data_IF_069410192537
#
_entry.id   IF_069410192537
#
_cell.length_a   1.000
_cell.length_b   1.000
_cell.length_c   1.000
_cell.angle_alpha   90.00
_cell.angle_beta   90.00
_cell.angle_gamma   90.00
#
_symmetry.space_group_name_H-M   'P 1'
#
loop_
_entity.id
_entity.type
_entity.pdbx_description
1 polymer ?
#
# COMPACT_ATOMS: atom_id res chain seq x y z
N UNK A 1 -4.53 3.34 -9.44
CA UNK A 1 -3.73 2.22 -9.73
C UNK A 1 -4.27 0.68 -9.22
N UNK A 2 -3.87 -0.45 -9.89
CA UNK A 2 -4.44 -1.92 -9.49
C UNK A 2 -3.80 -2.40 -8.59
N UNK A 3 -4.69 -2.95 -7.74
CA UNK A 3 -3.69 -3.82 -6.99
C UNK A 3 -2.35 -4.90 -7.57
N UNK A 4 -2.38 -5.18 -8.71
CA UNK A 4 -1.95 -6.03 -9.76
C UNK A 4 -0.63 -5.21 -9.69
N UNK A 5 -0.79 -4.22 -9.96
CA UNK A 5 0.89 -3.26 -10.39
C UNK A 5 1.40 -2.44 -9.44
N UNK A 6 0.90 -3.06 -8.13
CA UNK A 6 1.75 -2.51 -7.03
C UNK A 6 3.31 -3.14 -6.87
N UNK A 7 4.18 -3.17 -6.14
CA UNK A 7 5.53 -3.14 -6.00
C UNK A 7 5.32 -4.20 -5.01
N UNK A 8 4.88 -5.42 -4.52
CA UNK A 8 4.55 -6.18 -3.40
C UNK A 8 4.44 -7.38 -3.87
N UNK A 9 4.61 -8.62 -3.03
CA UNK A 9 4.37 -10.11 -3.26
C UNK A 9 3.19 -10.56 -3.77
N UNK A 10 3.22 -11.40 -4.87
CA UNK A 10 2.49 -12.17 -4.78
C UNK A 10 1.25 -12.11 -3.56
N UNK A 11 1.89 -12.87 -2.83
CA UNK A 11 0.68 -13.53 -1.86
C UNK A 11 -0.33 -12.24 -1.21
N UNK A 12 0.50 -11.27 -1.10
CA UNK A 12 -0.19 -9.96 -0.55
C UNK A 12 -1.44 -9.27 -1.46
N UNK A 13 -1.12 -9.60 -2.95
CA UNK A 13 -1.62 -8.94 -4.29
C UNK A 13 -3.12 -9.58 -4.02
N UNK A 14 -2.97 -11.09 -3.77
CA UNK A 14 -3.63 -12.69 -3.94
C UNK A 14 -4.97 -12.18 -2.56
N UNK A 15 -4.38 -12.05 -1.48
CA UNK A 15 -5.17 -12.02 -0.39
C UNK A 15 -5.68 -10.30 -0.67
N UNK A 16 -5.28 -9.27 -0.87
CA UNK A 16 -5.90 -8.35 -1.32
C UNK A 16 -7.02 -8.48 -2.02
N UNK A 17 -6.77 -8.91 -3.60
CA UNK A 17 -8.00 -9.46 -4.25
C UNK A 17 -9.04 -10.72 -3.58
N UNK A 18 -8.67 -11.45 -2.58
CA UNK A 18 -9.78 -12.18 -2.03
C UNK A 18 -10.60 -11.21 -1.24
N UNK A 19 -9.85 -10.32 -0.34
CA UNK A 19 -10.71 -9.38 0.16
C UNK A 19 -11.79 -8.31 -0.84
N UNK A 20 -11.34 -8.08 -1.87
CA UNK A 20 -12.03 -7.37 -2.68
C UNK A 20 -11.85 -6.24 -3.19
N UNK A 21 -10.39 -5.94 -3.07
CA UNK A 21 -9.24 -5.05 -3.45
C UNK A 21 -9.07 -5.16 -4.45
N UNK A 22 -9.27 -4.26 -5.62
CA UNK A 22 -8.98 -4.42 -7.10
C UNK A 22 -8.24 -3.06 -7.41
N UNK A 23 -8.93 -1.87 -6.77
CA UNK A 23 -8.26 -0.07 -7.60
C UNK A 23 -7.59 -0.14 -6.14
N UNK A 24 -6.72 0.55 -6.21
CA UNK A 24 -6.46 1.80 -4.58
C UNK A 24 -7.28 3.12 -5.03
N UNK A 25 -7.68 4.02 -3.99
CA UNK A 25 -8.11 5.35 -4.01
C UNK A 25 -6.93 6.16 -4.50
N UNK A 26 -7.64 7.24 -4.89
CA UNK A 26 -6.32 7.95 -5.53
C UNK A 26 -5.72 8.77 -4.46
N UNK A 27 -6.17 8.90 -3.34
CA UNK A 27 -4.59 9.25 -1.79
C UNK A 27 -3.53 8.18 -1.50
N UNK A 28 -4.31 6.89 -1.98
CA UNK A 28 -3.25 5.66 -1.63
C UNK A 28 -2.34 5.69 -3.05
N UNK A 29 -2.62 5.74 -4.25
CA UNK A 29 -1.79 5.44 -5.34
C UNK A 29 -0.73 6.72 -5.11
N UNK A 30 -1.32 8.22 -4.53
CA UNK A 30 -0.42 8.71 -4.57
C UNK A 30 0.66 8.95 -3.24
N UNK A 31 0.25 7.65 -2.52
CA UNK A 31 1.31 7.40 -1.17
C UNK A 31 1.79 6.47 -2.21
N UNK A 32 1.79 5.64 -2.61
CA UNK A 32 2.18 4.85 -3.73
C UNK A 32 3.22 5.23 -4.34
N UNK A 33 3.03 6.26 -5.55
CA UNK A 33 3.81 6.87 -6.13
C UNK A 33 4.79 8.09 -5.31
N UNK A 34 4.13 8.62 -4.28
CA UNK A 34 5.79 9.00 -3.29
C UNK A 34 6.83 8.15 -3.05
N UNK A 35 6.60 6.78 -2.94
CA UNK A 35 7.52 6.00 -3.07
C UNK A 35 7.32 5.61 -1.48
N UNK A 36 6.19 5.35 -0.49
CA UNK A 36 6.22 4.87 0.79
C UNK A 36 6.48 3.72 0.84
N UNK A 37 6.60 2.92 -0.57
CA UNK A 37 6.79 1.35 0.13
C UNK A 37 8.21 1.14 -0.96
N UNK A 38 9.12 2.31 -0.59
CA UNK A 38 10.59 2.57 -0.94
C UNK A 38 11.25 2.48 0.29
N UNK A 39 10.53 3.13 1.40
CA UNK A 39 10.82 3.21 2.62
C UNK A 39 11.52 4.54 2.82
N UNK A 40 11.03 5.85 1.80
CA UNK A 40 10.81 7.36 1.96
C UNK A 40 9.36 7.71 2.95
N UNK A 41 9.92 8.80 3.71
CA UNK A 41 8.86 9.17 4.47
C UNK A 41 8.12 9.98 4.02
N UNK A 42 7.12 9.87 4.53
CA UNK A 42 5.60 10.57 4.32
C UNK A 42 4.53 10.70 5.26
N UNK A 43 4.21 12.04 5.03
CA UNK A 43 2.97 12.64 5.97
C UNK A 43 1.30 12.74 4.98
N UNK A 44 0.71 11.47 5.48
CA UNK A 44 -0.60 11.57 4.64
C UNK A 44 -1.52 11.79 5.63
N UNK A 45 -1.92 12.93 4.89
CA UNK A 45 -3.35 13.82 5.36
C UNK A 45 -4.63 13.77 4.65
N UNK A 46 -5.46 13.11 4.83
CA UNK A 46 -6.37 12.85 4.08
C UNK A 46 -7.85 12.20 4.83
N UNK A 47 -8.87 12.45 4.33
CA UNK A 47 -10.40 12.09 5.02
C UNK A 47 -10.44 10.56 5.50
N UNK A 48 -10.81 10.25 6.93
CA UNK A 48 -10.47 8.67 7.38
C UNK A 48 -11.05 7.50 6.36
N UNK A 49 -11.94 8.31 5.52
CA UNK A 49 -12.95 6.77 4.85
C UNK A 49 -11.87 6.78 3.60
N UNK A 50 -10.59 7.28 3.48
CA UNK A 50 -10.03 7.31 2.13
C UNK A 50 -9.16 6.63 2.23
N UNK A 51 -9.58 5.17 3.13
CA UNK A 51 -8.19 3.96 3.47
C UNK A 51 -7.26 4.47 3.81
N UNK A 52 -6.64 5.04 4.58
CA UNK A 52 -4.88 5.21 4.83
C UNK A 52 -4.33 4.28 5.88
N UNK A 53 -5.40 3.73 6.30
CA UNK A 53 -4.58 2.36 6.90
C UNK A 53 -3.81 1.16 6.22
N UNK A 54 -4.53 0.93 5.22
CA UNK A 54 -4.29 0.04 4.06
C UNK A 54 -3.05 0.59 3.83
N UNK A 55 -2.66 1.98 3.19
CA UNK A 55 -1.00 2.47 2.87
C UNK A 55 0.09 2.00 3.96
N UNK A 56 -0.59 1.97 5.35
CA UNK A 56 0.42 1.98 6.64
C UNK A 56 0.89 0.48 6.60
N UNK A 57 -0.51 -0.48 6.21
CA UNK A 57 -0.32 -1.98 6.45
C UNK A 57 0.55 -2.64 5.29
N UNK A 58 0.47 -2.06 3.85
CA UNK A 58 1.16 -2.24 3.32
C UNK A 58 2.93 -1.80 3.08
N UNK A 59 3.37 -0.42 3.58
CA UNK A 59 4.55 -0.19 3.82
C UNK A 59 4.92 -0.68 5.26
N UNK A 60 4.06 -1.48 6.00
CA UNK A 60 4.93 -2.26 7.12
C UNK A 60 5.01 -3.58 6.69
N UNK A 61 3.87 -3.86 6.15
CA UNK A 61 4.18 -4.96 5.51
C UNK A 61 5.78 -6.01 4.96
N UNK A 62 5.56 -4.45 3.82
CA UNK A 62 6.65 -4.83 2.41
C UNK A 62 7.97 -4.82 3.38
N UNK A 63 8.40 -3.96 4.84
CA UNK A 63 9.30 -3.37 5.45
C UNK A 63 9.87 -4.87 6.32
N UNK A 64 9.00 -5.92 6.63
CA UNK A 64 9.14 -6.79 7.57
C UNK A 64 9.27 -8.40 6.60
N UNK A 65 8.64 -8.21 5.35
CA UNK A 65 9.18 -9.00 4.35
C UNK A 65 10.40 -9.07 4.10
N UNK A 66 10.86 -8.09 3.58
CA UNK A 66 12.27 -7.49 3.50
C UNK A 66 13.28 -7.75 4.28
N UNK A 67 13.16 -8.18 5.29
CA UNK A 67 14.08 -8.37 6.69
C UNK A 67 14.63 -6.88 6.99
N UNK A 68 13.86 -5.63 6.55
CA UNK A 68 14.49 -4.61 6.78
C UNK A 68 13.33 -3.40 8.51
N UNK A 69 13.10 -4.69 9.05
CA UNK A 69 12.39 -4.25 10.14
C UNK A 69 13.10 -4.38 11.38
#
# INVERSE_FOLDING_TARGET
>A
MRIAELPITDPIKNLLNVEGYDTLYPPQSDAISAGVLDGRNLVLASPTASGKTLVAELAVLKRILEGKG
#
